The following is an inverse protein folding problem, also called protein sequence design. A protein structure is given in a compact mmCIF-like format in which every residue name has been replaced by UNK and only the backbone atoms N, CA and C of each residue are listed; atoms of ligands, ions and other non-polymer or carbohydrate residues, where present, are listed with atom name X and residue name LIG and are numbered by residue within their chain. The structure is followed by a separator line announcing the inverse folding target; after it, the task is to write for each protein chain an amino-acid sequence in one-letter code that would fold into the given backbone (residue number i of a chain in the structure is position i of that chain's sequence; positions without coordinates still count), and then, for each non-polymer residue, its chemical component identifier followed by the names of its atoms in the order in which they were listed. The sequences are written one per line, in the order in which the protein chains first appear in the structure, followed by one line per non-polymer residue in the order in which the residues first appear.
data_IF_651372744159
#
_entry.id   IF_651372744159
#
_cell.length_a   1.000
_cell.length_b   1.000
_cell.length_c   1.000
_cell.angle_alpha   90.00
_cell.angle_beta   90.00
_cell.angle_gamma   90.00
#
_symmetry.space_group_name_H-M   'P 1'
#
loop_
_entity.id
_entity.type
_entity.pdbx_description
1 polymer ?
#
# COMPACT_ATOMS: atom_id res chain seq x y z
N UNK A 1 42.15 -46.39 -16.01
CA UNK A 1 41.25 -45.62 -15.09
C UNK A 1 39.83 -45.78 -15.43
N UNK A 2 39.28 -46.27 -14.24
CA UNK A 2 37.91 -46.49 -14.30
C UNK A 2 36.90 -45.30 -14.05
N UNK A 3 36.46 -44.83 -15.23
CA UNK A 3 35.10 -44.14 -15.85
C UNK A 3 34.44 -43.82 -14.61
N UNK A 4 33.93 -44.31 -14.17
CA UNK A 4 33.49 -43.99 -12.28
C UNK A 4 33.82 -43.21 -11.28
N UNK A 5 35.14 -43.68 -11.11
CA UNK A 5 35.81 -42.44 -10.60
C UNK A 5 35.92 -41.26 -10.87
N UNK A 6 36.00 -40.97 -12.05
CA UNK A 6 36.12 -39.86 -12.74
C UNK A 6 34.70 -39.16 -13.02
N UNK A 7 34.06 -39.40 -13.19
CA UNK A 7 32.34 -39.18 -12.89
C UNK A 7 32.43 -38.36 -11.12
N UNK A 8 32.46 -39.15 -10.22
CA UNK A 8 32.39 -39.10 -8.94
C UNK A 8 33.02 -37.84 -8.33
N UNK A 9 34.44 -37.67 -8.96
CA UNK A 9 35.11 -36.78 -8.95
C UNK A 9 35.00 -35.31 -9.36
N UNK A 10 33.82 -35.49 -11.05
CA UNK A 10 33.39 -34.24 -11.46
C UNK A 10 32.37 -33.73 -10.90
N UNK A 11 31.12 -34.46 -10.46
CA UNK A 11 30.36 -34.45 -9.48
C UNK A 11 30.54 -33.34 -8.37
N UNK A 12 31.63 -33.79 -7.51
CA UNK A 12 32.04 -33.11 -5.73
C UNK A 12 32.53 -31.76 -6.85
N UNK A 13 33.43 -32.15 -7.46
CA UNK A 13 33.88 -30.72 -8.04
C UNK A 13 32.77 -29.47 -7.98
N UNK A 14 31.68 -30.10 -9.43
CA UNK A 14 30.68 -28.99 -9.32
C UNK A 14 29.64 -28.93 -8.48
N UNK A 15 29.70 -29.11 -7.09
CA UNK A 15 28.93 -29.49 -5.89
C UNK A 15 29.69 -28.29 -5.11
N UNK A 16 30.83 -28.56 -4.85
CA UNK A 16 31.94 -27.56 -4.58
C UNK A 16 32.25 -25.86 -4.98
N UNK A 17 32.06 -25.98 -6.19
CA UNK A 17 31.98 -25.27 -7.00
C UNK A 17 30.74 -24.17 -6.29
N UNK A 18 30.07 -24.67 -6.47
CA UNK A 18 28.31 -24.01 -6.49
C UNK A 18 28.35 -24.07 -4.50
N UNK A 19 28.65 -24.93 -4.20
CA UNK A 19 28.69 -24.08 -2.61
C UNK A 19 29.63 -22.89 -2.55
N UNK A 20 30.67 -22.84 -2.67
CA UNK A 20 31.30 -21.98 -2.86
C UNK A 20 30.89 -20.60 -3.54
N UNK A 21 30.28 -20.49 -4.61
CA UNK A 21 29.91 -19.68 -5.57
C UNK A 21 28.20 -18.89 -4.51
N UNK A 22 27.88 -19.84 -4.00
CA UNK A 22 26.57 -19.22 -2.93
C UNK A 22 27.05 -18.93 -1.94
N UNK A 23 27.71 -19.26 -1.13
CA UNK A 23 28.49 -18.71 -0.18
C UNK A 23 29.41 -17.10 -0.69
N UNK A 24 29.45 -16.72 -1.40
CA UNK A 24 30.19 -15.80 -1.89
C UNK A 24 29.35 -14.89 -2.37
N UNK A 25 28.03 -15.23 -3.04
CA UNK A 25 27.22 -14.77 -3.35
C UNK A 25 25.88 -14.00 -2.57
N UNK A 26 26.19 -14.82 -1.53
CA UNK A 26 25.02 -14.52 -0.29
C UNK A 26 25.85 -13.19 0.33
N UNK A 27 27.46 -13.38 0.77
CA UNK A 27 28.36 -12.07 1.64
C UNK A 27 28.59 -11.02 0.41
N UNK A 28 28.44 -11.26 -0.64
CA UNK A 28 29.01 -9.97 -1.61
C UNK A 28 27.93 -9.03 -2.57
N UNK A 29 26.42 -10.06 -1.86
CA UNK A 29 25.20 -8.62 -1.75
C UNK A 29 25.55 -8.09 -0.58
N UNK A 30 25.95 -6.87 -0.69
CA UNK A 30 25.50 -5.77 0.62
C UNK A 30 24.55 -5.33 0.51
N UNK A 31 23.63 -6.01 1.76
CA UNK A 31 21.98 -5.26 1.59
C UNK A 31 22.41 -3.89 1.90
N UNK A 32 21.78 -3.44 1.18
CA UNK A 32 21.61 -1.67 1.01
C UNK A 32 20.29 -2.09 1.39
N UNK A 33 19.95 -2.29 2.90
CA UNK A 33 18.90 -1.91 3.77
C UNK A 33 18.54 -0.57 3.15
N UNK A 34 18.08 0.36 2.28
CA UNK A 34 17.35 1.50 1.63
C UNK A 34 16.89 1.62 2.59
N UNK A 35 17.39 1.95 4.11
CA UNK A 35 16.44 2.73 5.33
C UNK A 35 16.04 3.91 4.67
N UNK A 36 15.25 3.98 4.13
CA UNK A 36 13.92 4.95 3.99
C UNK A 36 14.15 5.86 5.68
N UNK A 37 15.57 7.01 5.35
CA UNK A 37 15.30 8.60 6.44
C UNK A 37 14.34 8.01 7.29
N UNK A 38 14.18 7.98 8.67
CA UNK A 38 13.21 7.90 10.17
C UNK A 38 12.25 9.03 9.40
N UNK A 39 12.75 10.03 9.03
CA UNK A 39 12.19 10.77 7.98
C UNK A 39 11.09 10.92 7.42
N UNK A 40 10.70 9.66 6.47
CA UNK A 40 9.93 9.53 5.75
C UNK A 40 9.16 8.15 5.83
N UNK A 41 9.97 7.18 6.89
CA UNK A 41 8.90 5.88 7.51
C UNK A 41 7.54 5.92 7.36
N UNK A 42 7.13 7.44 7.71
CA UNK A 42 5.37 7.81 7.82
C UNK A 42 5.09 7.31 6.57
N UNK A 43 5.69 7.97 5.58
CA UNK A 43 4.95 7.95 4.37
C UNK A 43 4.82 6.63 3.46
N UNK A 44 5.97 5.63 3.75
CA UNK A 44 5.27 4.13 3.28
C UNK A 44 4.70 3.54 4.46
N UNK A 45 4.14 4.32 5.33
CA UNK A 45 3.31 3.29 6.75
C UNK A 45 2.16 3.06 5.88
N UNK A 46 2.18 1.60 5.89
CA UNK A 46 0.15 0.87 5.26
C UNK A 46 -0.50 1.06 5.99
N UNK A 47 -1.59 1.32 5.84
CA UNK A 47 -2.97 1.44 6.97
C UNK A 47 -2.47 0.21 7.87
N UNK A 48 -3.64 0.46 9.04
CA UNK A 48 -4.00 -0.14 9.89
C UNK A 48 -5.11 -1.11 9.53
N UNK A 49 -5.25 -2.21 9.39
CA UNK A 49 -5.98 -2.93 8.59
C UNK A 49 -7.18 -3.25 9.67
N UNK A 50 -7.19 -2.61 10.89
CA UNK A 50 -8.17 -2.18 12.08
C UNK A 50 -9.03 -1.53 11.73
N UNK A 51 -8.08 -0.50 11.39
CA UNK A 51 -8.49 0.96 10.65
C UNK A 51 -9.89 0.85 9.44
N UNK A 52 -8.88 0.57 8.47
CA UNK A 52 -9.65 0.21 7.54
C UNK A 52 -11.29 -0.69 7.79
N UNK A 53 -11.30 -2.13 8.16
CA UNK A 53 -12.13 -2.57 8.64
C UNK A 53 -13.65 -1.64 9.30
N UNK A 54 -13.18 -0.69 10.50
CA UNK A 54 -13.76 -0.67 10.83
C UNK A 54 -14.64 1.32 9.75
N UNK A 55 -13.60 1.64 9.59
CA UNK A 55 -13.94 2.96 7.71
C UNK A 55 -14.80 2.06 7.30
N UNK A 56 -14.42 1.05 6.68
CA UNK A 56 -15.70 0.24 5.76
C UNK A 56 -16.96 -0.31 6.48
N UNK A 57 -16.62 -0.80 7.81
CA UNK A 57 -18.16 -0.69 8.58
C UNK A 57 -18.95 0.71 9.07
N UNK A 58 -18.10 1.92 8.79
CA UNK A 58 -18.90 3.17 9.24
C UNK A 58 -19.85 3.64 8.03
N UNK A 59 -19.66 3.19 6.88
CA UNK A 59 -20.02 3.53 5.48
C UNK A 59 -21.43 3.13 5.34
N UNK A 60 -22.42 4.02 5.22
CA UNK A 60 -23.83 3.16 5.52
C UNK A 60 -24.62 4.13 4.11
N UNK A 61 -25.06 2.97 3.10
CA UNK A 61 -26.03 3.46 1.90
C UNK A 61 -26.76 4.16 2.21
N UNK A 62 -27.88 4.23 3.16
CA UNK A 62 -29.01 4.96 3.76
C UNK A 62 -28.53 6.74 4.29
N UNK A 63 -27.12 6.63 4.45
CA UNK A 63 -26.46 7.81 4.53
C UNK A 63 -26.24 8.78 3.42
N UNK A 64 -25.42 7.86 2.67
CA UNK A 64 -25.37 8.40 1.01
C UNK A 64 -26.65 8.83 0.29
N UNK A 65 -27.62 7.93 0.31
CA UNK A 65 -29.03 7.66 -0.47
C UNK A 65 -29.07 9.60 0.48
N UNK A 66 -29.48 9.93 1.53
CA UNK A 66 -30.06 10.80 1.99
C UNK A 66 -29.16 12.45 1.72
N UNK A 67 -27.98 11.86 1.79
CA UNK A 67 -26.98 13.02 1.57
C UNK A 67 -27.47 13.64 -0.13
N UNK A 68 -27.75 12.36 -1.30
CA UNK A 68 -27.66 12.82 -2.50
C UNK A 68 -29.22 13.49 -2.86
N UNK A 69 -29.98 12.95 -2.08
CA UNK A 69 -31.33 13.18 -1.80
C UNK A 69 -31.96 14.53 -2.02
N UNK A 70 -30.67 15.06 -0.83
CA UNK A 70 -30.97 16.54 -0.43
C UNK A 70 -30.01 17.63 -0.95
N UNK A 71 -28.37 17.43 -1.20
CA UNK A 71 -27.62 17.95 -2.40
C UNK A 71 -28.25 17.93 -3.74
N UNK A 72 -29.49 16.81 -4.12
CA UNK A 72 -30.31 16.89 -5.83
C UNK A 72 -30.84 17.62 -5.61
N UNK A 73 -31.63 18.27 -4.55
CA UNK A 73 -33.21 18.78 -4.49
C UNK A 73 -33.21 19.70 -5.55
N UNK A 74 -32.58 20.75 -5.70
CA UNK A 74 -32.70 22.04 -6.60
C UNK A 74 -30.89 22.12 -7.75
N UNK A 75 -31.40 22.33 -8.71
CA UNK A 75 -29.81 22.81 -9.85
C UNK A 75 -29.04 23.84 -9.16
N UNK A 76 -27.98 23.10 -8.96
CA UNK A 76 -26.80 24.12 -8.07
C UNK A 76 -25.77 24.53 -9.81
N UNK A 77 -26.10 25.43 -10.25
CA UNK A 77 -25.22 25.84 -11.42
C UNK A 77 -23.92 26.79 -10.81
N UNK A 78 -23.16 26.50 -11.15
CA UNK A 78 -21.95 27.41 -10.63
C UNK A 78 -22.02 28.98 -10.84
N UNK A 79 -21.68 29.61 -9.55
CA UNK A 79 -21.77 30.55 -9.56
C UNK A 79 -23.45 31.13 -9.08
N UNK A 80 -24.22 30.20 -9.26
CA UNK A 80 -25.74 31.01 -8.77
C UNK A 80 -25.38 30.72 -7.15
N UNK A 81 -26.98 31.74 -6.39
CA UNK A 81 -26.81 31.42 -4.95
C UNK A 81 -27.03 30.08 -4.46
N UNK A 82 -27.85 29.22 -5.30
CA UNK A 82 -28.33 27.66 -4.74
C UNK A 82 -26.83 26.90 -5.20
N UNK A 83 -25.51 27.24 -5.63
CA UNK A 83 -24.12 26.61 -5.48
C UNK A 83 -23.58 27.26 -4.09
N UNK A 84 -24.20 28.26 -3.99
CA UNK A 84 -23.45 29.25 -2.61
C UNK A 84 -24.03 27.93 -0.92
N UNK A 85 -25.08 28.07 -1.51
CA UNK A 85 -25.86 27.22 -0.56
C UNK A 85 -25.92 26.01 -0.31
N UNK A 86 -25.35 25.04 -1.36
CA UNK A 86 -25.05 23.78 -1.20
C UNK A 86 -23.26 24.23 -0.28
N UNK A 87 -23.03 24.48 -0.96
CA UNK A 87 -21.05 24.95 -0.38
C UNK A 87 -21.14 25.38 1.43
N UNK A 88 -22.33 26.03 1.41
CA UNK A 88 -22.72 26.08 2.69
C UNK A 88 -22.93 24.50 4.01
N UNK A 89 -23.67 24.06 3.16
CA UNK A 89 -24.51 22.83 4.25
C UNK A 89 -22.88 21.67 3.85
N UNK A 90 -22.51 22.05 3.01
CA UNK A 90 -21.44 20.81 3.05
C UNK A 90 -20.24 21.61 4.32
N UNK A 91 -20.13 22.76 4.30
CA UNK A 91 -18.95 23.78 5.16
C UNK A 91 -19.89 23.39 6.32
N UNK A 92 -20.94 23.72 7.03
CA UNK A 92 -21.43 23.33 8.23
C UNK A 92 -21.58 21.90 8.50
N UNK A 93 -21.60 20.65 7.80
CA UNK A 93 -21.39 19.17 8.17
C UNK A 93 -19.81 19.05 8.38
N UNK A 94 -18.91 19.73 7.45
CA UNK A 94 -17.61 18.99 7.83
C UNK A 94 -17.26 19.80 9.30
N UNK A 95 -17.92 20.61 9.74
CA UNK A 95 -17.55 21.43 10.87
C UNK A 95 -18.31 21.17 12.44
N UNK A 96 -19.36 20.36 11.68
CA UNK A 96 -20.17 19.31 12.94
C UNK A 96 -19.53 17.93 13.52
N UNK A 97 -19.21 17.19 11.96
CA UNK A 97 -18.38 16.22 12.35
C UNK A 97 -17.11 15.93 12.41
N UNK A 98 -16.03 17.10 11.47
CA UNK A 98 -14.76 16.59 11.63
C UNK A 98 -14.23 17.47 13.10
#
# INVERSE_FOLDING_TARGET
MNSKFLIIGALLGICLALGVGIIIGHFAIRKTNTSISSKYAHLTRQADPHNYQTFISSVRAENIETDLRDLTSRPHIAGLPEDLESAQVIEERWKRDG
#
